data_IF_428109233826
#
_entry.id   IF_428109233826
#
_cell.length_a   1.000
_cell.length_b   1.000
_cell.length_c   1.000
_cell.angle_alpha   90.00
_cell.angle_beta   90.00
_cell.angle_gamma   90.00
#
_symmetry.space_group_name_H-M   'P 1'
#
loop_
_entity.id
_entity.type
_entity.pdbx_description
1 polymer ?
#
# COMPACT_ATOMS: atom_id res chain seq x y z
N UNK A 1 -9.86 -0.71 -59.27
CA UNK A 1 -8.96 -0.56 -58.00
C UNK A 1 -9.03 -1.37 -57.77
N UNK A 2 -9.15 -2.87 -57.46
CA UNK A 2 -10.14 -4.15 -57.21
C UNK A 2 -9.64 -5.12 -56.35
N UNK A 3 -7.74 -5.66 -56.86
CA UNK A 3 -7.23 -6.95 -56.84
C UNK A 3 -6.36 -6.73 -55.48
N UNK A 4 -5.72 -5.47 -55.99
CA UNK A 4 -3.77 -5.46 -55.14
C UNK A 4 -4.37 -4.82 -53.89
N UNK A 5 -5.44 -4.09 -53.25
CA UNK A 5 -5.76 -3.59 -52.41
C UNK A 5 -6.10 -4.58 -51.72
N UNK A 6 -6.94 -6.01 -52.22
CA UNK A 6 -7.16 -7.23 -51.44
C UNK A 6 -6.43 -8.02 -51.15
N UNK A 7 -5.47 -8.20 -51.46
CA UNK A 7 -4.19 -8.75 -51.62
C UNK A 7 -3.29 -8.71 -50.44
N UNK A 8 -3.30 -7.33 -50.37
CA UNK A 8 -2.60 -6.46 -49.05
C UNK A 8 -3.22 -6.38 -47.58
N UNK A 9 -4.95 -6.63 -48.14
CA UNK A 9 -5.76 -6.32 -46.27
C UNK A 9 -5.21 -8.04 -46.31
N UNK A 10 -5.51 -9.14 -46.63
CA UNK A 10 -4.89 -10.32 -46.69
C UNK A 10 -3.68 -10.75 -46.05
N UNK A 11 -2.58 -10.13 -46.19
CA UNK A 11 -1.35 -10.23 -45.99
C UNK A 11 -1.09 -9.21 -44.53
N UNK A 12 -1.94 -8.43 -44.41
CA UNK A 12 -2.22 -7.50 -42.82
C UNK A 12 -2.83 -8.50 -41.86
N UNK A 13 -3.85 -9.32 -41.62
CA UNK A 13 -4.60 -9.87 -41.35
C UNK A 13 -3.82 -11.43 -41.25
N UNK A 14 -3.21 -12.04 -41.96
CA UNK A 14 -2.10 -12.98 -41.67
C UNK A 14 -1.23 -12.85 -40.86
N UNK A 15 -0.74 -11.81 -41.01
CA UNK A 15 0.52 -11.30 -40.10
C UNK A 15 0.05 -11.01 -38.56
N UNK A 16 -1.03 -10.27 -38.37
CA UNK A 16 -1.59 -10.54 -37.11
C UNK A 16 -1.83 -11.26 -35.91
N UNK A 17 -2.28 -12.30 -36.94
CA UNK A 17 -2.71 -13.44 -36.31
C UNK A 17 -1.12 -14.30 -35.71
N UNK A 18 -0.46 -14.43 -36.36
CA UNK A 18 0.99 -14.98 -36.23
C UNK A 18 1.54 -14.23 -34.87
N UNK A 19 1.56 -12.98 -34.47
CA UNK A 19 1.38 -12.29 -33.59
C UNK A 19 1.02 -12.42 -32.18
N UNK A 20 0.25 -12.20 -32.69
CA UNK A 20 -0.67 -13.00 -31.36
C UNK A 20 -0.51 -14.33 -30.24
N UNK A 21 -0.26 -15.57 -31.34
CA UNK A 21 -0.27 -16.83 -31.31
C UNK A 21 1.32 -16.97 -30.60
N UNK A 22 2.22 -15.80 -31.06
CA UNK A 22 3.52 -15.96 -30.42
C UNK A 22 3.21 -15.57 -29.14
N UNK A 23 3.02 -14.20 -28.83
CA UNK A 23 2.65 -13.32 -27.43
C UNK A 23 2.08 -14.37 -26.94
N UNK A 24 1.12 -15.16 -26.87
CA UNK A 24 0.23 -15.96 -25.89
C UNK A 24 0.95 -16.94 -25.61
N UNK A 25 1.54 -17.79 -26.43
CA UNK A 25 2.89 -18.51 -26.24
C UNK A 25 4.05 -17.73 -24.76
N UNK A 26 4.55 -17.42 -25.29
CA UNK A 26 5.15 -16.39 -24.73
C UNK A 26 4.99 -15.96 -23.05
N UNK A 27 3.48 -15.86 -23.07
CA UNK A 27 2.57 -15.06 -21.90
C UNK A 27 2.57 -16.85 -21.08
N UNK A 28 1.87 -17.60 -21.68
CA UNK A 28 1.91 -19.11 -20.96
C UNK A 28 3.17 -19.78 -20.12
N UNK A 29 4.10 -19.43 -20.94
CA UNK A 29 5.60 -20.01 -20.43
C UNK A 29 5.87 -19.11 -19.10
N UNK A 30 5.75 -17.99 -19.26
CA UNK A 30 5.65 -16.53 -17.88
C UNK A 30 5.10 -17.24 -17.02
N UNK A 31 3.73 -17.40 -16.98
CA UNK A 31 3.14 -18.23 -15.85
C UNK A 31 3.24 -19.01 -15.52
N UNK A 32 3.78 -19.88 -16.42
CA UNK A 32 4.01 -21.48 -16.14
C UNK A 32 5.45 -21.42 -15.08
N UNK A 33 6.26 -20.40 -15.48
CA UNK A 33 7.70 -20.47 -14.64
C UNK A 33 7.54 -19.87 -13.68
N UNK A 34 6.62 -18.38 -13.63
CA UNK A 34 6.48 -17.79 -12.19
C UNK A 34 5.62 -18.40 -11.01
N UNK A 35 4.34 -19.82 -11.66
CA UNK A 35 3.78 -20.29 -10.57
C UNK A 35 4.59 -21.61 -10.58
N UNK A 36 5.76 -22.36 -11.14
CA UNK A 36 6.60 -23.47 -10.54
C UNK A 36 7.21 -22.86 -9.54
N UNK A 37 7.96 -21.53 -9.60
CA UNK A 37 8.78 -20.84 -8.67
C UNK A 37 8.48 -20.55 -7.49
N UNK A 38 7.32 -19.75 -7.40
CA UNK A 38 6.85 -18.83 -6.57
C UNK A 38 6.12 -20.03 -5.85
N UNK A 39 5.39 -21.22 -5.84
CA UNK A 39 3.88 -22.05 -5.04
C UNK A 39 4.82 -22.39 -4.09
N UNK A 40 5.02 -21.52 -3.25
CA UNK A 40 5.53 -22.27 -1.71
C UNK A 40 5.02 -20.85 -1.10
N UNK A 41 5.04 -21.24 0.48
CA UNK A 41 5.15 -20.19 1.29
C UNK A 41 6.67 -20.38 1.88
N UNK A 42 7.91 -19.05 1.65
CA UNK A 42 8.60 -18.84 2.58
C UNK A 42 8.27 -19.16 4.56
N UNK A 43 7.15 -19.01 5.20
CA UNK A 43 7.38 -19.11 6.35
C UNK A 43 7.33 -21.21 6.48
N UNK A 44 6.79 -21.37 5.43
CA UNK A 44 6.52 -23.36 5.77
C UNK A 44 7.32 -23.97 5.08
N UNK A 45 8.66 -23.30 5.03
CA UNK A 45 9.91 -24.42 4.54
C UNK A 45 11.29 -24.32 5.01
N UNK A 46 12.37 -24.71 5.18
CA UNK A 46 13.35 -25.04 5.97
C UNK A 46 14.27 -23.70 5.36
N UNK A 47 14.93 -23.19 6.16
CA UNK A 47 16.43 -22.40 6.08
C UNK A 47 17.21 -22.91 4.50
N UNK A 48 17.40 -24.22 4.22
CA UNK A 48 18.10 -24.63 3.47
C UNK A 48 17.61 -24.42 2.09
N UNK A 49 15.89 -24.73 1.82
CA UNK A 49 14.76 -24.57 1.11
C UNK A 49 15.00 -23.50 0.41
N UNK A 50 15.02 -22.55 1.72
CA UNK A 50 14.65 -21.19 1.24
C UNK A 50 15.87 -20.77 0.51
N UNK A 51 16.80 -21.09 0.89
CA UNK A 51 18.62 -20.39 0.09
C UNK A 51 18.18 -21.06 -1.78
N UNK A 52 17.95 -22.24 -1.26
CA UNK A 52 18.16 -23.50 -2.84
C UNK A 52 17.02 -22.16 -3.82
N UNK A 53 15.81 -22.01 -3.19
CA UNK A 53 14.76 -21.38 -3.64
C UNK A 53 14.89 -19.72 -3.99
N UNK A 54 15.82 -19.22 -3.14
CA UNK A 54 16.42 -17.54 -3.25
C UNK A 54 17.36 -18.13 -4.42
N UNK A 55 17.94 -18.70 -4.81
CA UNK A 55 19.21 -18.83 -5.93
C UNK A 55 18.07 -19.08 -7.48
N UNK A 56 16.82 -19.78 -7.19
CA UNK A 56 16.28 -19.68 -8.57
C UNK A 56 15.93 -18.89 -8.55
N UNK A 57 14.75 -17.94 -8.13
CA UNK A 57 14.54 -16.62 -7.99
C UNK A 57 15.55 -15.45 -8.30
N UNK A 58 16.94 -15.94 -8.26
CA UNK A 58 18.02 -14.55 -8.66
C UNK A 58 17.88 -15.03 -9.78
N UNK A 59 18.11 -16.35 -10.30
CA UNK A 59 18.20 -16.47 -11.59
C UNK A 59 17.35 -15.60 -12.59
N UNK A 60 15.91 -15.87 -12.20
CA UNK A 60 14.92 -15.50 -13.06
C UNK A 60 14.70 -13.98 -12.62
N UNK A 61 15.09 -13.21 -11.86
CA UNK A 61 15.16 -12.04 -11.67
C UNK A 61 16.19 -11.54 -12.24
N UNK A 62 17.75 -11.96 -12.88
CA UNK A 62 18.53 -11.94 -14.09
C UNK A 62 18.01 -11.86 -15.22
N UNK A 63 17.32 -13.00 -15.36
CA UNK A 63 17.11 -13.43 -16.78
C UNK A 63 15.58 -12.54 -17.66
N UNK A 64 14.97 -11.87 -16.21
CA UNK A 64 14.31 -10.45 -16.65
C UNK A 64 14.66 -9.50 -16.77
N UNK A 65 15.59 -9.33 -16.16
CA UNK A 65 16.29 -8.09 -16.34
C UNK A 65 17.63 -8.18 -17.04
N UNK A 66 17.66 -9.06 -18.26
CA UNK A 66 18.45 -9.12 -19.01
C UNK A 66 17.97 -8.75 -20.77
N UNK A 67 16.82 -8.61 -20.77
CA UNK A 67 15.20 -8.32 -21.77
C UNK A 67 14.36 -8.00 -21.31
N UNK A 68 14.53 -6.96 -20.89
CA UNK A 68 13.51 -6.09 -19.85
C UNK A 68 12.16 -5.31 -21.48
N UNK A 69 12.57 -5.13 -22.91
CA UNK A 69 11.85 -4.98 -23.71
C UNK A 69 10.63 -5.93 -23.91
N UNK A 70 11.26 -7.42 -23.57
CA UNK A 70 10.29 -8.91 -24.19
C UNK A 70 9.91 -9.18 -22.66
N UNK A 71 10.44 -8.61 -21.62
CA UNK A 71 9.71 -9.49 -20.25
C UNK A 71 8.77 -8.57 -19.43
N UNK A 72 8.98 -7.35 -19.39
CA UNK A 72 8.27 -6.19 -18.78
C UNK A 72 7.16 -6.50 -19.00
N UNK A 73 6.74 -6.60 -20.71
CA UNK A 73 5.43 -6.60 -20.29
C UNK A 73 4.38 -8.20 -20.26
N UNK A 74 5.22 -9.05 -20.16
CA UNK A 74 4.72 -10.08 -19.47
C UNK A 74 4.51 -10.25 -17.97
N UNK A 75 5.45 -9.54 -17.49
CA UNK A 75 5.47 -9.54 -15.67
C UNK A 75 4.22 -8.62 -15.35
N UNK A 76 3.92 -7.33 -16.05
CA UNK A 76 3.10 -6.65 -16.06
C UNK A 76 1.45 -7.86 -16.00
N UNK A 77 1.37 -8.61 -17.22
CA UNK A 77 0.39 -9.33 -17.03
C UNK A 77 0.39 -10.26 -15.92
N UNK A 78 1.53 -10.66 -15.39
CA UNK A 78 1.36 -11.73 -13.97
C UNK A 78 1.32 -10.85 -12.77
N UNK A 79 1.46 -9.91 -12.79
CA UNK A 79 1.19 -8.68 -11.63
C UNK A 79 -0.23 -8.45 -11.41
N UNK A 80 -0.68 -8.36 -13.02
CA UNK A 80 -2.35 -8.81 -12.83
C UNK A 80 -3.03 -9.87 -12.65
N UNK A 81 -2.47 -10.55 -12.59
CA UNK A 81 -3.27 -11.82 -12.21
C UNK A 81 -3.27 -12.33 -11.12
N UNK A 82 -4.34 -12.08 -10.77
CA UNK A 82 -5.04 -12.53 -9.20
C UNK A 82 -5.11 -13.99 -8.74
N UNK A 83 -4.78 -15.18 -9.90
CA UNK A 83 -4.57 -16.52 -9.62
C UNK A 83 -3.21 -16.79 -9.08
N UNK A 84 -1.95 -15.86 -9.01
CA UNK A 84 -0.79 -15.43 -9.15
C UNK A 84 -0.62 -16.26 -7.49
N UNK A 85 0.74 -16.96 -7.16
CA UNK A 85 0.92 -17.06 -5.78
C UNK A 85 1.39 -15.12 -4.71
N UNK A 86 0.86 -15.86 -3.44
CA UNK A 86 0.81 -14.29 -3.07
C UNK A 86 2.57 -13.81 -2.69
N UNK A 87 2.80 -15.03 -2.57
CA UNK A 87 4.59 -14.43 -2.56
C UNK A 87 5.78 -13.89 -3.50
N UNK A 88 4.79 -14.19 -4.76
CA UNK A 88 5.30 -13.63 -6.17
C UNK A 88 4.72 -12.04 -6.30
N UNK A 89 3.49 -11.36 -5.18
CA UNK A 89 2.96 -10.45 -6.07
C UNK A 89 3.76 -9.10 -4.79
N UNK A 90 4.34 -9.84 -4.09
CA UNK A 90 5.59 -8.93 -3.17
C UNK A 90 7.06 -8.84 -4.06
N UNK A 91 7.40 -9.97 -4.48
CA UNK A 91 8.67 -10.05 -5.26
C UNK A 91 8.79 -9.02 -6.44
N UNK A 92 7.62 -9.86 -7.23
CA UNK A 92 7.36 -9.51 -8.65
C UNK A 92 7.20 -8.37 -8.65
N UNK A 93 6.43 -7.52 -7.91
CA UNK A 93 6.31 -5.57 -7.83
C UNK A 93 7.59 -5.33 -7.42
N UNK A 94 8.65 -5.83 -6.58
CA UNK A 94 10.29 -5.24 -6.09
C UNK A 94 11.00 -5.10 -7.49
N UNK A 95 10.83 -6.39 -8.43
CA UNK A 95 11.23 -6.68 -9.79
C UNK A 95 10.87 -5.39 -10.97
N UNK A 96 9.50 -5.04 -11.11
CA UNK A 96 8.96 -4.30 -11.70
C UNK A 96 9.25 -2.82 -11.28
N UNK A 97 9.55 -2.85 -10.35
CA UNK A 97 9.34 -0.80 -9.34
C UNK A 97 11.25 -0.96 -9.92
N UNK A 98 12.05 -2.04 -9.65
CA UNK A 98 13.38 -2.00 -10.59
C UNK A 98 13.95 -1.62 -11.32
N UNK A 99 12.98 -2.13 -12.88
CA UNK A 99 12.75 -1.60 -13.98
C UNK A 99 12.26 -0.58 -14.63
N UNK A 100 11.17 0.00 -13.62
CA UNK A 100 10.68 0.91 -14.42
C UNK A 100 10.48 1.98 -13.46
N UNK A 101 9.94 3.26 -13.88
CA UNK A 101 9.49 4.20 -13.43
C UNK A 101 8.11 4.62 -13.52
N UNK A 102 7.81 4.29 -14.58
CA UNK A 102 6.23 4.71 -15.03
C UNK A 102 5.31 4.67 -14.41
N UNK A 103 4.15 5.57 -14.14
CA UNK A 103 3.45 5.86 -13.49
C UNK A 103 2.69 4.39 -13.26
N UNK A 104 2.10 4.46 -14.42
CA UNK A 104 1.33 2.90 -14.73
C UNK A 104 2.18 1.79 -14.12
N UNK A 105 2.97 1.44 -13.33
CA UNK A 105 3.29 -0.03 -12.88
C UNK A 105 3.76 0.71 -11.41
N UNK A 106 4.13 1.71 -10.99
CA UNK A 106 3.69 2.17 -9.69
C UNK A 106 1.88 1.41 -9.41
N UNK A 107 0.96 1.95 -10.37
CA UNK A 107 -0.42 2.07 -9.94
C UNK A 107 -0.90 0.35 -9.83
N UNK A 108 0.34 -0.31 -10.91
CA UNK A 108 -0.20 -1.70 -10.98
C UNK A 108 0.23 -2.73 -9.77
N UNK A 109 1.51 -2.01 -8.91
CA UNK A 109 2.33 -2.46 -7.75
C UNK A 109 1.15 -2.03 -6.77
N UNK A 110 0.89 -0.96 -6.94
CA UNK A 110 0.02 -0.83 -5.54
C UNK A 110 -1.13 -1.67 -5.51
N UNK A 111 -1.39 -2.06 -6.80
CA UNK A 111 -2.96 -3.10 -6.51
C UNK A 111 -2.62 -4.56 -6.51
N UNK A 112 -1.21 -4.99 -6.75
CA UNK A 112 -0.97 -6.05 -6.41
C UNK A 112 -0.24 -6.67 -5.31
N UNK A 113 0.48 -5.38 -4.40
CA UNK A 113 0.69 -5.73 -2.85
C UNK A 113 -0.08 -5.87 -1.59
N UNK A 114 -1.86 -5.67 -1.67
CA UNK A 114 -2.74 -6.56 -0.98
C UNK A 114 -2.94 -7.69 -0.95
N UNK A 115 -2.27 -8.59 -2.30
CA UNK A 115 -2.67 -9.64 -2.30
C UNK A 115 -1.44 -10.69 -1.98
N UNK A 116 -0.11 -10.22 -1.22
CA UNK A 116 0.85 -11.01 -0.55
C UNK A 116 0.38 -11.26 0.27
N UNK A 117 1.02 -12.25 1.28
CA UNK A 117 0.61 -12.77 2.37
C UNK A 117 1.95 -12.35 3.39
N UNK A 118 2.01 -11.57 4.15
CA UNK A 118 2.65 -10.47 5.50
C UNK A 118 3.32 -11.78 6.31
N UNK A 119 3.02 -12.91 6.30
CA UNK A 119 3.80 -14.10 6.84
C UNK A 119 5.01 -14.34 6.26
N UNK A 120 4.83 -14.43 5.21
CA UNK A 120 6.14 -14.32 3.41
C UNK A 120 6.74 -13.78 3.72
N UNK A 121 6.66 -12.43 3.58
CA UNK A 121 7.42 -11.12 3.29
C UNK A 121 8.45 -10.81 4.67
N UNK A 122 9.08 -9.63 3.99
CA UNK A 122 9.28 -8.52 4.75
C UNK A 122 9.41 -7.62 5.68
N UNK A 123 8.40 -7.38 6.38
CA UNK A 123 7.30 -6.41 6.82
C UNK A 123 8.17 -4.64 6.16
N UNK A 124 9.48 -4.75 7.08
CA UNK A 124 10.19 -3.24 6.41
C UNK A 124 9.96 -3.11 5.15
N UNK A 125 10.58 -4.11 4.50
CA UNK A 125 10.89 -3.50 2.75
C UNK A 125 8.86 -3.72 2.56
N UNK A 126 7.96 -4.29 2.50
CA UNK A 126 6.51 -4.35 2.50
C UNK A 126 5.90 -3.07 2.30
N UNK A 127 6.12 -1.96 3.70
CA UNK A 127 6.45 -1.27 4.52
C UNK A 127 6.57 0.23 3.21
N UNK A 128 8.21 0.01 3.41
CA UNK A 128 8.97 0.98 2.16
C UNK A 128 8.43 0.72 1.25
N UNK A 129 8.09 -0.15 0.33
CA UNK A 129 7.66 0.08 -0.84
C UNK A 129 6.32 0.37 -0.91
N UNK A 130 4.84 0.28 -0.13
CA UNK A 130 3.81 0.51 -0.38
C UNK A 130 3.98 2.30 0.37
N UNK A 131 5.17 2.95 1.34
CA UNK A 131 5.37 4.16 1.49
C UNK A 131 5.93 4.94 0.37
N UNK A 132 6.93 4.43 -0.27
CA UNK A 132 7.39 5.31 -1.51
C UNK A 132 6.70 4.81 -2.64
N UNK A 133 5.68 4.03 -2.88
CA UNK A 133 4.84 4.57 -3.47
C UNK A 133 3.35 5.00 -3.71
N UNK A 134 2.99 5.50 -2.60
CA UNK A 134 2.30 6.73 -2.01
C UNK A 134 2.84 7.56 -1.86
N UNK A 135 4.09 8.34 -1.53
CA UNK A 135 4.58 9.40 -1.77
C UNK A 135 4.80 10.01 -3.36
N UNK A 136 4.98 8.53 -4.08
CA UNK A 136 4.94 8.82 -5.51
C UNK A 136 3.12 9.58 -6.43
N UNK A 137 2.76 9.21 -5.17
CA UNK A 137 1.04 9.49 -6.06
C UNK A 137 0.20 8.40 -6.35
N UNK A 138 0.85 7.10 -5.66
CA UNK A 138 0.22 6.34 -6.61
C UNK A 138 -0.93 5.76 -5.58
N UNK A 139 -2.49 5.18 -5.69
CA UNK A 139 -3.41 5.04 -4.74
C UNK A 139 -2.84 3.61 -4.34
N UNK A 140 -2.65 3.80 -2.79
CA UNK A 140 -1.85 2.08 -1.80
C UNK A 140 -3.09 2.09 -0.87
N UNK A 141 -4.47 2.54 -1.12
CA UNK A 141 -5.23 2.71 -0.20
C UNK A 141 -5.04 1.06 0.14
N UNK A 142 -5.51 0.47 -0.64
CA UNK A 142 -6.00 -1.18 -0.12
C UNK A 142 -4.60 -2.28 0.64
N UNK A 143 -3.19 -1.67 0.30
CA UNK A 143 -1.88 -1.89 0.49
C UNK A 143 -2.08 -1.30 1.75
N UNK A 144 -2.40 -0.32 2.10
CA UNK A 144 -1.91 0.12 3.09
C UNK A 144 -3.37 -0.46 4.40
N UNK A 145 -4.48 -0.57 4.04
CA UNK A 145 -5.05 -1.26 4.64
C UNK A 145 -4.93 -2.50 5.39
N UNK A 146 -4.12 -3.49 4.36
CA UNK A 146 -3.73 -4.83 4.41
C UNK A 146 -2.92 -4.97 5.78
N UNK A 147 -2.10 -4.13 5.82
CA UNK A 147 -1.28 -3.98 7.14
C UNK A 147 -2.07 -4.59 8.01
N UNK A 148 -3.20 -4.36 8.49
CA UNK A 148 -4.31 -4.72 9.60
C UNK A 148 -4.93 -6.03 9.28
N UNK A 149 -4.44 -6.71 8.54
CA UNK A 149 -4.81 -8.59 8.77
C UNK A 149 -3.99 -9.32 9.59
N UNK A 150 -2.81 -8.62 10.52
CA UNK A 150 -1.76 -9.03 10.66
C UNK A 150 -1.73 -7.90 12.27
N UNK A 151 -2.00 -8.29 12.94
CA UNK A 151 -2.10 -7.72 14.59
C UNK A 151 -0.68 -7.86 15.13
N UNK A 152 0.11 -8.48 14.71
CA UNK A 152 1.54 -8.23 14.90
C UNK A 152 2.36 -7.20 13.80
N UNK A 153 1.67 -6.55 13.24
CA UNK A 153 2.32 -6.01 12.05
C UNK A 153 3.52 -4.73 12.55
N UNK A 154 4.73 -4.91 12.73
CA UNK A 154 5.60 -4.19 13.66
C UNK A 154 7.05 -3.86 12.75
N UNK A 155 7.35 -3.11 12.46
CA UNK A 155 7.97 -2.18 11.27
C UNK A 155 9.59 -2.05 12.67
N UNK A 156 10.11 -2.37 12.06
CA UNK A 156 11.83 -1.84 12.92
C UNK A 156 12.66 -0.70 11.69
N UNK A 157 12.98 0.39 12.04
CA UNK A 157 13.24 1.71 11.60
C UNK A 157 14.78 1.50 12.24
N UNK A 158 16.26 0.76 11.84
CA UNK A 158 17.45 0.51 11.94
C UNK A 158 18.08 1.84 12.68
N UNK A 159 17.93 2.76 11.77
CA UNK A 159 18.62 3.95 12.11
C UNK A 159 18.04 4.66 12.93
N UNK A 160 16.92 4.55 13.50
CA UNK A 160 16.27 5.41 14.80
C UNK A 160 15.92 4.54 15.79
N UNK A 161 16.64 3.43 16.16
CA UNK A 161 16.06 2.63 17.17
C UNK A 161 14.61 2.32 17.85
N UNK A 162 13.76 2.50 16.78
CA UNK A 162 11.93 2.72 16.59
C UNK A 162 11.64 1.82 16.01
N UNK A 163 10.68 1.06 16.66
CA UNK A 163 10.01 0.47 16.26
C UNK A 163 8.57 0.78 15.99
N UNK A 164 7.85 0.75 14.24
CA UNK A 164 6.55 1.55 14.46
C UNK A 164 5.49 0.41 14.30
N UNK A 165 4.48 0.84 15.21
CA UNK A 165 3.08 0.06 15.33
C UNK A 165 2.78 -0.17 14.72
N UNK A 166 1.90 -1.17 13.72
CA UNK A 166 0.31 -1.06 13.26
C UNK A 166 -0.24 0.19 13.24
N UNK A 167 -1.13 0.92 14.40
CA UNK A 167 -1.32 2.54 13.93
C UNK A 167 -0.34 3.32 13.59
N UNK A 168 0.20 3.48 13.85
CA UNK A 168 1.60 4.29 12.87
C UNK A 168 2.18 4.27 11.64
N UNK A 169 2.22 2.93 11.61
CA UNK A 169 2.60 2.87 10.58
C UNK A 169 1.45 2.78 9.18
N UNK A 170 0.35 2.71 9.48
CA UNK A 170 -1.10 3.17 8.62
C UNK A 170 -1.22 4.59 8.73
N UNK A 171 -0.84 5.62 9.66
CA UNK A 171 -0.48 6.80 9.37
C UNK A 171 0.49 7.20 8.34
N UNK A 172 1.70 6.41 8.63
CA UNK A 172 2.07 6.93 7.30
C UNK A 172 2.16 6.50 5.79
N UNK A 173 0.82 5.06 5.43
CA UNK A 173 1.15 5.00 4.52
C UNK A 173 0.17 5.70 3.71
N UNK A 174 -1.30 5.81 4.48
CA UNK A 174 -2.09 6.42 3.79
C UNK A 174 -2.51 8.22 3.89
N UNK A 175 -1.54 8.98 4.74
CA UNK A 175 -1.86 10.52 5.12
C UNK A 175 -1.16 11.01 4.00
N UNK A 176 0.14 10.56 3.65
CA UNK A 176 0.54 10.87 1.78
C UNK A 176 -1.02 10.97 1.08
N UNK A 177 -1.80 9.93 0.93
CA UNK A 177 -2.68 9.83 -0.32
C UNK A 177 -3.75 10.56 -0.12
N UNK A 178 -4.56 11.17 -1.64
CA UNK A 178 -5.79 12.12 -1.63
C UNK A 178 -6.62 10.92 -0.82
N UNK A 179 -7.01 11.92 0.38
CA UNK A 179 -8.40 11.44 1.39
C UNK A 179 -8.92 11.09 0.31
N UNK A 180 -9.68 11.26 -0.66
CA UNK A 180 -10.90 10.90 -1.11
C UNK A 180 -10.68 9.42 -1.79
N UNK A 181 -9.52 9.37 -1.66
CA UNK A 181 -9.48 7.61 -2.26
C UNK A 181 -9.23 6.54 -1.44
N UNK A 182 -9.26 6.92 0.54
CA UNK A 182 -8.99 6.07 1.47
C UNK A 182 -10.22 6.16 2.31
N UNK A 183 -10.53 7.47 2.15
CA UNK A 183 -11.20 7.67 3.75
C UNK A 183 -12.15 6.56 3.44
N UNK A 184 -13.12 6.30 2.82
CA UNK A 184 -14.59 5.81 2.98
C UNK A 184 -13.75 3.92 2.84
N UNK A 185 -12.89 3.60 2.49
CA UNK A 185 -12.39 2.36 2.49
C UNK A 185 -11.98 2.02 4.04
N UNK A 186 -11.49 2.82 4.59
CA UNK A 186 -11.03 2.90 5.61
C UNK A 186 -12.30 3.05 6.48
N UNK A 187 -13.03 3.35 6.47
CA UNK A 187 -14.69 3.47 7.36
C UNK A 187 -15.81 2.44 7.35
N UNK A 188 -15.55 1.72 5.65
CA UNK A 188 -15.62 0.50 5.91
C UNK A 188 -15.33 -0.89 6.27
N UNK A 189 -13.94 -0.45 5.93
CA UNK A 189 -13.54 -1.62 7.08
C UNK A 189 -13.55 -1.62 8.18
N UNK A 190 -13.33 -0.72 9.21
CA UNK A 190 -13.67 -0.07 10.84
C UNK A 190 -14.80 -0.78 10.53
N UNK A 191 -16.11 -0.91 9.86
CA UNK A 191 -17.24 -1.27 10.45
C UNK A 191 -17.46 -2.57 10.32
N UNK A 192 -16.78 -3.19 10.01
CA UNK A 192 -16.96 -4.85 9.78
C UNK A 192 -15.58 -5.69 10.94
N UNK A 193 -14.61 -4.66 11.21
CA UNK A 193 -13.40 -5.04 11.60
C UNK A 193 -13.73 -5.70 13.16
N UNK A 194 -13.40 -6.57 13.46
CA UNK A 194 -13.36 -7.37 14.76
C UNK A 194 -12.26 -7.24 16.15
N UNK A 195 -10.92 -7.32 15.04
CA UNK A 195 -9.44 -7.49 15.55
C UNK A 195 -9.73 -6.13 15.97
N UNK A 196 -9.14 -6.49 18.09
CA UNK A 196 -8.94 -4.85 18.65
C UNK A 196 -8.19 -4.04 18.04
N UNK A 197 -7.09 -4.63 17.77
CA UNK A 197 -5.45 -4.04 17.36
C UNK A 197 -5.67 -3.51 16.08
N UNK A 198 -6.69 -3.85 15.07
CA UNK A 198 -7.10 -3.19 13.32
C UNK A 198 -7.52 -2.03 14.04
N UNK A 199 -9.09 -2.41 14.91
CA UNK A 199 -9.96 -1.26 15.46
C UNK A 199 -9.06 0.04 15.84
N UNK A 200 -7.93 0.31 16.80
CA UNK A 200 -6.96 0.71 17.29
C UNK A 200 -6.52 1.47 16.59
N UNK A 201 -5.92 1.04 15.62
CA UNK A 201 -5.22 1.60 14.19
C UNK A 201 -5.99 2.30 13.36
N UNK A 202 -7.06 1.79 13.00
CA UNK A 202 -8.32 3.11 12.23
C UNK A 202 -8.32 3.85 13.28
N UNK A 203 -9.30 3.87 14.48
CA UNK A 203 -9.20 4.97 15.21
C UNK A 203 -8.06 6.05 15.48
N UNK A 204 -6.55 5.29 15.56
CA UNK A 204 -5.43 6.50 15.28
C UNK A 204 -5.43 6.94 13.57
N UNK A 205 -6.20 6.61 12.60
CA UNK A 205 -6.06 7.25 11.08
C UNK A 205 -7.01 8.39 11.21
N UNK A 206 -8.29 7.86 11.83
CA UNK A 206 -9.20 9.24 11.74
C UNK A 206 -9.09 9.80 13.00
N UNK A 207 -8.23 9.68 13.96
CA UNK A 207 -7.59 11.56 14.41
C UNK A 207 -6.61 11.87 13.61
N UNK A 208 -5.70 11.23 13.58
CA UNK A 208 -4.83 11.92 12.19
C UNK A 208 -5.42 12.09 10.95
N UNK A 209 -6.70 11.89 10.68
CA UNK A 209 -7.17 12.39 9.37
C UNK A 209 -7.83 14.04 9.63
N UNK A 210 -8.26 14.01 10.82
CA UNK A 210 -9.28 15.51 10.79
C UNK A 210 -10.40 15.48 9.82
N UNK A 211 -11.01 14.65 9.84
CA UNK A 211 -11.79 14.27 8.99
C UNK A 211 -13.47 14.60 9.77
N UNK A 212 -14.68 15.15 9.13
CA UNK A 212 -15.95 14.97 10.24
C UNK A 212 -16.31 14.20 10.33
N UNK A 213 -16.43 12.67 9.53
CA UNK A 213 -16.78 11.42 9.57
C UNK A 213 -15.76 10.65 10.27
N UNK A 214 -14.59 10.97 10.80
CA UNK A 214 -14.02 10.73 11.63
C UNK A 214 -13.83 11.28 12.98
N UNK A 215 -14.42 12.20 12.77
CA UNK A 215 -14.69 13.08 14.40
C UNK A 215 -16.10 12.20 14.92
N UNK A 216 -16.71 11.69 13.88
CA UNK A 216 -18.24 11.25 14.05
C UNK A 216 -17.79 10.24 14.65
N UNK A 217 -16.94 8.78 14.11
CA UNK A 217 -16.49 7.32 14.38
C UNK A 217 -16.15 7.48 15.71
N UNK A 218 -15.06 8.52 16.25
CA UNK A 218 -14.64 8.86 17.20
C UNK A 218 -15.52 9.03 18.47
N UNK A 219 -16.44 9.67 18.27
CA UNK A 219 -17.40 9.73 18.91
C UNK A 219 -18.55 8.64 19.84
N UNK A 220 -19.10 8.23 18.10
CA UNK A 220 -19.57 7.10 18.05
C UNK A 220 -19.08 5.90 18.91
N UNK A 221 -18.06 5.56 18.55
CA UNK A 221 -16.90 4.37 19.19
C UNK A 221 -17.14 4.41 20.86
N UNK A 222 -16.55 6.31 21.43
CA UNK A 222 -16.29 5.82 22.50
C UNK A 222 -17.80 5.66 23.25
N UNK A 223 -18.37 6.20 22.97
CA UNK A 223 -20.04 5.19 23.44
C UNK A 223 -20.76 4.32 23.18
N UNK A 224 -20.27 3.45 22.35
CA UNK A 224 -20.63 2.05 21.76
C UNK A 224 -20.30 0.44 22.83
N UNK A 225 -21.45 0.48 23.65
CA UNK A 225 -21.26 -0.03 24.61
C UNK A 225 -20.84 -2.14 24.14
N UNK A 226 -21.36 -2.13 22.70
CA UNK A 226 -20.86 -3.62 21.73
C UNK A 226 -19.18 -3.86 21.83
N UNK A 227 -18.98 -2.66 21.99
CA UNK A 227 -17.28 -2.05 21.64
C UNK A 227 -16.65 -2.75 22.69
N UNK A 228 -15.11 -2.99 22.79
CA UNK A 228 -14.22 -3.76 23.88
C UNK A 228 -14.39 -2.15 24.98
N UNK A 229 -13.80 -2.45 25.74
CA UNK A 229 -12.93 -1.17 27.12
C UNK A 229 -11.98 -0.83 26.10
N UNK A 230 -10.54 -1.82 25.64
CA UNK A 230 -9.45 -1.47 24.87
C UNK A 230 -10.00 -0.09 23.85
N UNK A 231 -11.24 -0.40 22.74
CA UNK A 231 -11.67 0.17 21.87
C UNK A 231 -11.89 1.73 22.10
N UNK A 232 -12.88 1.25 23.10
CA UNK A 232 -13.82 2.83 23.30
C UNK A 232 -12.78 3.49 24.14
N UNK A 233 -11.61 3.08 25.01
CA UNK A 233 -10.83 4.19 26.14
C UNK A 233 -10.10 4.99 24.58
N UNK A 234 -9.31 4.05 23.34
CA UNK A 234 -8.51 4.68 22.58
C UNK A 234 -9.44 5.92 21.82
N UNK A 235 -10.44 5.84 21.85
CA UNK A 235 -11.68 6.55 20.74
C UNK A 235 -11.80 7.38 21.86
N UNK A 236 -11.93 7.73 23.29
CA UNK A 236 -12.26 8.73 24.25
C UNK A 236 -10.65 9.35 24.74
N UNK A 237 -9.59 9.02 24.24
CA UNK A 237 -7.93 9.56 24.65
C UNK A 237 -7.94 10.40 23.34
N UNK A 238 -8.53 9.99 21.89
CA UNK A 238 -8.40 10.96 20.84
C UNK A 238 -9.47 12.13 21.00
N UNK A 239 -10.47 12.01 21.21
CA UNK A 239 -11.22 12.61 22.08
C UNK A 239 -10.85 14.00 22.68
N UNK A 240 -10.54 13.45 23.75
CA UNK A 240 -10.03 14.02 24.77
C UNK A 240 -8.40 15.12 24.09
N UNK A 241 -7.61 14.75 23.60
CA UNK A 241 -6.91 14.70 23.15
C UNK A 241 -6.92 16.21 22.47
N UNK A 242 -8.01 15.86 20.90
CA UNK A 242 -8.38 16.67 20.38
C UNK A 242 -9.10 18.45 21.16
N UNK A 243 -9.92 17.99 22.38
CA UNK A 243 -10.62 18.96 23.13
C UNK A 243 -9.03 19.92 23.52
N UNK A 244 -8.07 19.19 24.64
CA UNK A 244 -6.79 19.68 24.77
C UNK A 244 -6.22 20.75 24.02
N UNK A 245 -6.03 19.94 22.95
CA UNK A 245 -5.27 21.05 21.84
C UNK A 245 -6.31 22.51 21.23
N UNK A 246 -7.62 22.07 21.06
CA UNK A 246 -8.37 23.34 20.44
C UNK A 246 -8.59 24.41 21.91
N UNK A 247 -8.43 24.31 23.24
CA UNK A 247 -8.38 24.98 24.39
C UNK A 247 -7.17 26.01 24.19
N UNK A 248 -6.01 25.98 23.32
CA UNK A 248 -4.99 26.18 23.61
C UNK A 248 -5.17 27.60 22.61
N UNK A 249 -4.98 28.68 23.24
CA UNK A 249 -4.91 30.00 22.09
C UNK A 249 -3.32 29.87 21.91
N UNK A 250 -3.50 29.67 20.57
CA UNK A 250 -2.20 30.18 19.17
C UNK A 250 -2.67 30.95 17.84
N UNK A 251 -2.09 31.55 18.00
CA UNK A 251 -2.41 31.86 16.18
C UNK A 251 -1.81 30.85 14.90
N UNK A 252 -2.81 30.30 14.60
CA UNK A 252 -2.08 29.06 13.83
C UNK A 252 -1.58 29.42 12.13
N UNK A 253 -0.74 29.76 11.57
CA UNK A 253 -0.46 30.35 10.14
C UNK A 253 -0.67 29.31 9.18
N UNK A 254 -1.74 29.89 8.65
CA UNK A 254 -1.72 29.30 6.68
C UNK A 254 -3.67 28.47 6.64
N UNK A 255 -3.46 27.99 5.59
CA UNK A 255 -5.04 27.53 5.59
C UNK A 255 -4.82 26.07 6.26
N UNK A 256 -5.66 25.30 6.39
CA UNK A 256 -5.47 24.18 6.59
C UNK A 256 -5.45 22.39 5.52
N UNK A 257 -5.55 23.31 4.18
CA UNK A 257 -5.06 22.21 3.16
C UNK A 257 -3.36 23.02 3.02
N UNK A 258 -3.11 24.15 3.18
CA UNK A 258 -1.39 24.12 3.52
C UNK A 258 -0.83 23.06 4.41
N UNK A 259 -1.35 23.09 5.93
CA UNK A 259 -1.21 22.38 6.57
C UNK A 259 -1.01 20.55 6.32
N UNK A 260 -2.19 19.97 5.99
CA UNK A 260 -2.63 19.22 5.29
C UNK A 260 -0.82 18.64 4.03
N UNK A 261 -0.93 19.22 3.40
CA UNK A 261 0.16 19.51 2.18
C UNK A 261 1.37 19.37 2.56
N UNK A 262 1.90 20.43 3.78
CA UNK A 262 2.96 19.89 4.50
C UNK A 262 2.94 18.81 5.31
N UNK A 263 1.92 18.19 5.77
CA UNK A 263 2.58 17.10 6.55
C UNK A 263 2.30 15.94 6.35
N UNK A 264 2.12 15.70 4.89
CA UNK A 264 2.25 14.65 3.74
C UNK A 264 3.43 14.49 3.36
N UNK A 265 4.24 15.57 2.81
CA UNK A 265 5.59 16.28 2.43
C UNK A 265 6.67 15.61 3.35
N UNK A 266 5.95 16.09 4.93
CA UNK A 266 6.82 15.76 5.86
C UNK A 266 6.81 14.08 6.33
N UNK A 267 5.86 13.19 6.55
CA UNK A 267 5.62 11.65 5.99
C UNK A 267 6.55 11.29 5.55
N UNK A 268 6.89 11.43 4.26
CA UNK A 268 7.66 11.62 3.26
C UNK A 268 8.81 11.03 4.10
N UNK A 269 9.89 11.06 5.26
CA UNK A 269 10.57 11.02 6.01
C UNK A 269 10.17 10.23 7.07
N UNK A 270 10.75 9.05 7.03
CA UNK A 270 10.23 7.95 8.39
C UNK A 270 10.90 8.15 9.42
N UNK A 271 10.58 8.81 10.33
CA UNK A 271 11.66 9.00 11.72
C UNK A 271 10.70 9.63 13.04
N UNK A 272 11.22 9.71 14.20
CA UNK A 272 10.02 10.01 15.24
C UNK A 272 10.25 11.50 15.01
N UNK A 273 10.98 12.64 14.84
CA UNK A 273 10.89 13.94 14.28
C UNK A 273 9.56 14.24 13.16
N UNK A 274 9.85 13.36 12.29
CA UNK A 274 8.77 13.59 11.48
C UNK A 274 7.27 12.67 11.90
N UNK A 275 6.94 12.05 12.53
CA UNK A 275 5.85 11.98 13.56
C UNK A 275 5.25 12.83 14.32
N UNK A 276 6.34 13.54 15.50
CA UNK A 276 6.39 15.08 15.80
C UNK A 276 5.99 15.80 15.31
N UNK A 277 6.17 16.01 13.95
CA UNK A 277 5.94 17.44 13.41
C UNK A 277 4.52 16.93 12.63
N UNK A 278 3.76 15.60 11.84
CA UNK A 278 2.79 15.38 11.87
C UNK A 278 1.70 15.54 12.77
N UNK A 279 2.49 15.30 13.83
CA UNK A 279 1.35 15.57 15.11
C UNK A 279 0.83 17.15 15.45
N UNK A 280 2.18 17.86 15.25
CA UNK A 280 2.19 19.26 15.70
C UNK A 280 1.24 19.82 14.36
N UNK A 281 1.66 19.23 12.88
CA UNK A 281 0.92 19.70 11.96
C UNK A 281 -1.35 19.22 12.43
N UNK A 282 -1.08 18.13 12.47
CA UNK A 282 -2.44 17.79 13.25
C UNK A 282 -2.97 18.55 14.24
N UNK A 283 -2.51 18.82 15.46
CA UNK A 283 -3.24 19.89 16.48
C UNK A 283 -3.09 21.52 15.65
N UNK A 284 -2.69 21.93 14.81
CA UNK A 284 -2.94 22.97 14.17
C UNK A 284 -4.13 23.14 13.62
N UNK A 285 -4.33 21.51 12.59
CA UNK A 285 -5.56 21.38 12.12
C UNK A 285 -7.11 21.31 12.61
N UNK A 286 -6.85 20.72 13.63
CA UNK A 286 -7.72 20.35 15.00
C UNK A 286 -7.99 22.04 15.06
N UNK A 287 -7.07 23.14 15.88
CA UNK A 287 -7.50 24.99 16.22
C UNK A 287 -7.99 25.39 14.70
N UNK A 288 -8.03 24.97 13.51
CA UNK A 288 -8.74 26.21 12.29
C UNK A 288 -9.76 25.50 12.50
N UNK A 289 -9.99 23.98 12.21
CA UNK A 289 -11.26 23.85 12.55
C UNK A 289 -12.16 24.03 13.36
N UNK A 290 -12.54 24.40 14.80
CA UNK A 290 -12.91 24.62 15.78
C UNK A 290 -13.37 25.99 15.91
N UNK A 291 -12.81 27.21 14.84
CA UNK A 291 -12.72 28.53 14.92
C UNK A 291 -13.92 28.41 14.26
N UNK A 292 -14.46 27.77 13.03
CA UNK A 292 -15.45 27.90 11.90
C UNK A 292 -16.64 27.83 12.74
#
# INVERSE_FOLDING_TARGET
>A
MGFRNRLVLILILAASCVAQAQTLTTQAAMHTWVTSLYSFSPSKISKAQQSQKSQQMDQFWKDVKADPETTLPLLRVELADASNPPFFMMDGTSLLLSLSKETADGDLAAQALPRADLKDVVLSVYFSTVHDLSMSGADTTQAGLHILDDPKFRVSLPQHTTTLSQPISLVYLLLPVDQNLWLQAALDRFASEKDEVAQVSLLTLFFFSQTKEGDQILAATAQDSSRSETVRNEAAKWIKAAKDVSTAKSKVPGSEEQIRERRAKRLGNVSDEALSDAQDMTSRIIQLRRRK
#
